data_IF_512549839534
#
_entry.id   IF_512549839534
#
_cell.length_a   1.000
_cell.length_b   1.000
_cell.length_c   1.000
_cell.angle_alpha   90.00
_cell.angle_beta   90.00
_cell.angle_gamma   90.00
#
_symmetry.space_group_name_H-M   'P 1'
#
loop_
_entity.id
_entity.type
_entity.pdbx_description
1 polymer ?
#
# COMPACT_ATOMS: atom_id res chain seq x y z
N UNK A 1 -28.05 4.44 -15.57
CA UNK A 1 -27.80 2.90 -14.83
C UNK A 1 -26.72 2.00 -15.64
N UNK A 2 -25.90 1.17 -14.51
CA UNK A 2 -24.76 0.60 -14.99
C UNK A 2 -24.93 -0.85 -14.27
N UNK A 3 -24.12 -1.99 -14.76
CA UNK A 3 -24.05 -2.61 -13.99
C UNK A 3 -22.76 -3.52 -14.01
N UNK A 4 -22.71 -3.71 -12.65
CA UNK A 4 -21.76 -3.78 -11.94
C UNK A 4 -21.80 -5.77 -11.46
N UNK A 5 -20.28 -6.17 -11.38
CA UNK A 5 -20.33 -6.72 -11.70
C UNK A 5 -19.57 -7.74 -10.55
N UNK A 6 -19.94 -8.05 -9.19
CA UNK A 6 -20.03 -8.27 -7.78
C UNK A 6 -19.08 -9.33 -7.80
N UNK A 7 -17.92 -9.61 -6.73
CA UNK A 7 -17.47 -10.91 -5.81
C UNK A 7 -17.21 -10.41 -5.11
N UNK A 8 -18.31 -10.98 -4.89
CA UNK A 8 -18.61 -10.68 -2.58
C UNK A 8 -18.08 -11.15 -1.45
N UNK A 9 -17.27 -11.09 -0.69
CA UNK A 9 -16.81 -12.02 0.61
C UNK A 9 -17.91 -12.57 1.27
N UNK A 10 -17.86 -13.70 1.36
CA UNK A 10 -18.85 -14.61 2.67
C UNK A 10 -17.91 -15.30 3.36
N UNK A 11 -18.53 -15.13 4.77
CA UNK A 11 -18.14 -15.97 5.73
C UNK A 11 -19.02 -16.08 7.22
N UNK A 12 -18.80 -16.99 7.75
CA UNK A 12 -20.23 -16.65 9.32
C UNK A 12 -18.78 -17.63 10.18
N UNK A 13 -18.52 -16.61 10.94
CA UNK A 13 -17.84 -16.77 12.42
C UNK A 13 -17.91 -18.32 13.11
N UNK A 14 -19.34 -18.16 12.89
CA UNK A 14 -19.58 -19.30 13.73
C UNK A 14 -19.50 -20.72 12.98
N UNK A 15 -19.81 -20.63 11.60
CA UNK A 15 -19.84 -21.83 10.99
C UNK A 15 -19.39 -22.56 9.76
N UNK A 16 -18.77 -21.37 9.20
CA UNK A 16 -17.42 -21.81 8.26
C UNK A 16 -16.51 -21.55 8.67
N UNK A 17 -15.45 -22.59 8.15
CA UNK A 17 -14.14 -23.19 8.25
C UNK A 17 -13.40 -22.09 7.32
N UNK A 18 -13.68 -21.70 6.23
CA UNK A 18 -13.02 -21.14 5.21
C UNK A 18 -14.16 -19.95 4.53
N UNK A 19 -13.62 -18.79 4.57
CA UNK A 19 -14.42 -17.64 3.61
C UNK A 19 -14.03 -18.47 1.99
N UNK A 20 -15.19 -17.80 2.14
CA UNK A 20 -15.85 -18.10 0.10
C UNK A 20 -16.46 -17.00 -0.43
N UNK A 21 -16.80 -16.82 -2.18
CA UNK A 21 -16.92 -15.66 -2.64
C UNK A 21 -17.88 -16.39 -3.57
N UNK A 22 -18.91 -15.20 -3.79
CA UNK A 22 -20.67 -15.13 -4.25
C UNK A 22 -20.31 -14.13 -5.77
N UNK A 23 -20.15 -14.89 -6.93
CA UNK A 23 -20.36 -13.41 -7.67
C UNK A 23 -22.04 -13.40 -8.15
N UNK A 24 -21.93 -12.06 -8.30
CA UNK A 24 -23.72 -11.78 -8.95
C UNK A 24 -23.24 -10.56 -9.95
N UNK A 25 -24.41 -10.38 -10.70
CA UNK A 25 -24.74 -8.80 -11.20
C UNK A 25 -25.98 -8.01 -11.26
N UNK A 26 -25.65 -7.14 -10.39
CA UNK A 26 -26.81 -5.67 -10.41
C UNK A 26 -26.65 -4.92 -11.25
N UNK A 27 -27.77 -4.13 -11.85
CA UNK A 27 -27.81 -2.81 -12.72
C UNK A 27 -28.41 -1.99 -11.67
N UNK A 28 -27.49 -0.85 -11.58
CA UNK A 28 -28.20 0.30 -10.55
C UNK A 28 -28.15 1.78 -10.98
N UNK A 29 -28.72 2.45 -10.55
CA UNK A 29 -28.90 3.83 -10.51
C UNK A 29 -27.00 4.26 -10.39
N UNK A 30 -26.06 4.67 -10.63
CA UNK A 30 -24.69 5.39 -10.28
C UNK A 30 -24.58 6.70 -9.59
N UNK A 31 -25.48 7.40 -9.73
CA UNK A 31 -26.17 8.26 -8.68
C UNK A 31 -26.15 7.76 -6.96
N UNK A 32 -26.66 6.67 -7.35
CA UNK A 32 -27.01 6.38 -5.40
C UNK A 32 -25.68 5.72 -4.82
N UNK A 33 -25.71 5.69 -3.39
CA UNK A 33 -24.65 5.65 -2.87
C UNK A 33 -23.74 4.68 -2.87
N UNK A 34 -22.88 3.93 -2.33
CA UNK A 34 -22.40 2.57 -2.60
C UNK A 34 -23.31 1.40 -1.86
N UNK A 35 -23.75 1.97 -0.40
CA UNK A 35 -25.05 1.35 0.11
C UNK A 35 -26.33 1.09 -0.36
N UNK A 36 -26.26 1.61 -1.20
CA UNK A 36 -27.45 1.30 -1.70
C UNK A 36 -27.43 0.00 -3.24
N UNK A 37 -25.87 -0.22 -3.35
CA UNK A 37 -25.31 -0.88 -4.51
C UNK A 37 -25.52 -2.68 -3.17
N UNK A 38 -25.38 -2.44 -2.32
CA UNK A 38 -24.67 -3.35 -1.24
C UNK A 38 -26.28 -3.48 -0.60
N UNK A 39 -27.21 -2.86 -0.48
CA UNK A 39 -28.61 -3.11 -0.04
C UNK A 39 -29.11 -3.96 -1.11
N UNK A 40 -29.03 -3.89 -2.34
CA UNK A 40 -29.73 -4.32 -3.88
C UNK A 40 -28.65 -6.30 -3.67
N UNK A 41 -27.71 -6.64 -2.93
CA UNK A 41 -27.63 -7.24 -2.61
C UNK A 41 -27.35 -8.34 -1.64
N UNK A 42 -28.05 -7.43 -0.46
CA UNK A 42 -28.70 -8.41 0.99
C UNK A 42 -30.14 -8.56 -0.06
N UNK A 43 -30.82 -8.19 -0.74
CA UNK A 43 -32.15 -7.80 -1.15
C UNK A 43 -32.44 -9.03 -1.77
N UNK A 44 -31.60 -9.50 -2.69
CA UNK A 44 -30.97 -10.72 -3.69
C UNK A 44 -30.43 -11.54 -2.74
N UNK A 45 -30.04 -11.95 -1.36
CA UNK A 45 -29.28 -12.23 -0.99
C UNK A 45 -28.34 -12.95 -1.00
N UNK A 46 -27.14 -12.30 -1.29
CA UNK A 46 -26.13 -12.35 -1.85
C UNK A 46 -25.14 -11.98 -0.59
N UNK A 47 -26.00 -11.12 -0.01
CA UNK A 47 -25.10 -10.84 1.38
C UNK A 47 -26.42 -10.91 2.45
N UNK A 48 -25.83 -11.24 3.87
CA UNK A 48 -26.60 -12.00 5.16
C UNK A 48 -27.04 -10.35 5.75
N UNK A 49 -26.12 -9.61 5.73
CA UNK A 49 -26.37 -8.10 6.37
C UNK A 49 -25.39 -7.08 5.89
N UNK A 50 -26.22 -5.15 5.72
CA UNK A 50 -25.64 -4.65 5.33
C UNK A 50 -24.11 -4.04 6.43
N UNK A 51 -23.01 -3.73 6.21
CA UNK A 51 -22.31 -3.40 6.86
C UNK A 51 -22.25 -2.20 7.39
N UNK A 52 -21.74 -1.64 8.81
CA UNK A 52 -22.10 -0.33 9.55
C UNK A 52 -21.37 0.92 8.85
N UNK A 53 -20.19 0.66 8.73
CA UNK A 53 -19.22 2.13 8.49
C UNK A 53 -18.39 2.02 7.06
N UNK A 54 -18.40 0.80 6.27
CA UNK A 54 -17.51 0.47 5.11
C UNK A 54 -16.95 -0.51 4.69
N UNK A 55 -16.77 -0.71 3.56
CA UNK A 55 -15.91 -2.00 2.95
C UNK A 55 -14.83 -1.96 2.25
N UNK A 56 -14.22 -2.91 1.79
CA UNK A 56 -13.26 -2.82 0.81
C UNK A 56 -13.71 -3.18 -0.80
N UNK A 57 -12.91 -1.65 -1.67
CA UNK A 57 -13.47 -2.27 -2.88
C UNK A 57 -12.06 -2.48 -3.88
N UNK A 58 -11.44 -3.64 -4.30
CA UNK A 58 -10.62 -3.82 -5.11
C UNK A 58 -9.26 -3.34 -4.20
N UNK A 59 -8.98 -3.49 -2.90
CA UNK A 59 -8.11 -3.74 -1.77
C UNK A 59 -8.63 -2.48 -0.91
N UNK A 60 -9.22 -0.96 -1.71
CA UNK A 60 -9.19 0.12 -0.72
C UNK A 60 -10.65 0.32 -0.11
N UNK A 61 -10.18 0.81 1.28
CA UNK A 61 -11.16 0.67 2.27
C UNK A 61 -11.96 2.39 1.19
N UNK A 62 -13.17 2.46 1.73
CA UNK A 62 -14.55 2.89 1.15
C UNK A 62 -15.59 3.18 2.23
N UNK A 63 -15.79 4.55 2.29
CA UNK A 63 -17.44 4.86 2.98
C UNK A 63 -18.54 4.45 1.87
N UNK A 64 -19.76 3.58 2.92
CA UNK A 64 -20.61 3.63 2.37
C UNK A 64 -21.65 4.34 1.72
N UNK A 65 -21.24 6.11 1.51
CA UNK A 65 -21.91 6.96 0.98
C UNK A 65 -21.41 7.47 -0.29
N UNK A 66 -20.21 7.11 -0.82
CA UNK A 66 -19.64 7.34 -1.81
C UNK A 66 -20.40 7.19 -2.98
N UNK A 67 -20.58 8.21 -3.85
CA UNK A 67 -21.15 7.21 -5.14
C UNK A 67 -20.73 6.75 -5.96
N UNK A 68 -21.76 5.89 -6.62
CA UNK A 68 -21.57 4.92 -7.59
C UNK A 68 -20.90 5.43 -8.73
N UNK A 69 -20.67 6.57 -9.04
CA UNK A 69 -20.03 7.07 -10.17
C UNK A 69 -19.01 7.44 -10.39
N UNK A 70 -18.29 7.58 -8.71
CA UNK A 70 -16.81 8.05 -8.10
C UNK A 70 -16.08 6.54 -8.29
N UNK A 71 -17.01 5.48 -8.01
CA UNK A 71 -16.83 4.19 -7.58
C UNK A 71 -16.25 3.21 -9.28
N UNK A 72 -17.11 3.54 -9.80
CA UNK A 72 -17.07 3.25 -11.60
C UNK A 72 -15.85 3.83 -12.54
N UNK A 73 -15.93 5.18 -12.07
CA UNK A 73 -14.23 5.66 -12.67
C UNK A 73 -13.10 5.66 -12.22
N UNK A 74 -13.19 5.00 -10.86
CA UNK A 74 -11.94 4.48 -10.29
C UNK A 74 -11.26 3.00 -10.77
N UNK A 75 -12.90 2.02 -10.75
CA UNK A 75 -12.45 0.63 -10.95
C UNK A 75 -13.39 0.20 -12.08
N UNK A 76 -14.00 0.56 -12.49
CA UNK A 76 -15.19 -0.16 -13.93
C UNK A 76 -15.86 -0.48 -13.56
N UNK A 77 -16.64 -1.72 -13.83
CA UNK A 77 -17.78 -2.71 -13.79
C UNK A 77 -16.99 -3.60 -12.41
N UNK A 78 -15.89 -4.11 -12.39
CA UNK A 78 -15.95 -5.43 -12.14
C UNK A 78 -15.53 -4.66 -10.07
N UNK A 79 -16.27 -5.25 -9.61
CA UNK A 79 -16.32 -4.81 -7.85
C UNK A 79 -15.99 -6.40 -7.26
N UNK A 80 -14.75 -6.12 -6.39
CA UNK A 80 -14.23 -7.51 -5.38
C UNK A 80 -14.77 -6.45 -3.87
N UNK A 81 -15.85 -7.10 -3.43
CA UNK A 81 -15.98 -6.16 -2.40
C UNK A 81 -15.48 -7.35 -0.76
N UNK A 82 -14.94 -6.55 0.15
CA UNK A 82 -14.41 -7.82 1.33
C UNK A 82 -15.28 -7.28 2.51
N UNK A 83 -14.90 -7.47 3.65
CA UNK A 83 -14.83 -6.38 4.98
C UNK A 83 -14.20 -5.16 4.79
N UNK A 84 -13.93 -4.38 5.97
CA UNK A 84 -12.58 -3.75 6.36
C UNK A 84 -11.54 -4.25 6.96
N UNK A 85 -11.87 -5.15 7.30
CA UNK A 85 -10.83 -6.39 8.11
C UNK A 85 -11.45 -8.30 8.02
N UNK A 86 -10.58 -8.75 6.80
CA UNK A 86 -11.04 -10.16 6.77
C UNK A 86 -10.98 -10.92 8.40
N UNK A 87 -9.83 -10.30 8.87
CA UNK A 87 -9.76 -11.27 10.09
C UNK A 87 -10.48 -10.64 11.36
N UNK A 88 -11.21 -9.87 11.19
CA UNK A 88 -12.17 -9.50 12.15
C UNK A 88 -13.72 -9.58 11.71
N UNK A 89 -13.78 -10.43 10.37
CA UNK A 89 -15.16 -10.71 9.98
C UNK A 89 -16.18 -11.85 10.84
N UNK A 90 -17.30 -10.92 11.22
CA UNK A 90 -18.04 -11.72 12.15
C UNK A 90 -19.08 -12.51 10.93
N UNK A 91 -19.52 -12.06 10.13
CA UNK A 91 -20.37 -12.64 9.25
C UNK A 91 -20.66 -11.83 8.21
N UNK A 92 -20.43 -12.26 6.72
CA UNK A 92 -19.85 -11.77 5.62
C UNK A 92 -19.29 -10.10 5.68
N UNK A 93 -19.73 -8.92 5.29
CA UNK A 93 -18.64 -7.70 5.31
C UNK A 93 -19.07 -7.40 7.11
N UNK A 94 -19.54 -8.00 7.52
CA UNK A 94 -19.65 -7.19 9.40
C UNK A 94 -18.76 -7.75 9.84
N UNK A 95 -18.06 -6.91 10.75
CA UNK A 95 -16.72 -6.70 11.42
C UNK A 95 -17.12 -6.59 12.73
N UNK A 96 -16.01 -7.33 13.54
CA UNK A 96 -15.77 -7.04 15.59
C UNK A 96 -14.92 -5.87 14.78
N UNK A 97 -15.45 -4.98 16.06
CA UNK A 97 -14.79 -3.62 16.05
C UNK A 97 -14.16 -3.17 16.92
N UNK A 98 -14.37 -4.02 18.11
CA UNK A 98 -13.97 -3.86 19.69
C UNK A 98 -12.39 -3.53 19.98
N UNK A 99 -11.71 -3.94 18.72
CA UNK A 99 -9.96 -3.74 18.72
C UNK A 99 -9.89 -2.08 18.63
N UNK A 100 -10.76 -1.48 18.06
CA UNK A 100 -11.09 0.06 17.76
C UNK A 100 -11.37 0.82 18.78
N UNK A 101 -12.15 0.62 19.81
CA UNK A 101 -12.99 1.29 20.44
C UNK A 101 -11.93 1.18 21.55
N UNK A 102 -11.25 0.04 21.93
CA UNK A 102 -9.93 -0.75 23.09
C UNK A 102 -8.59 0.81 22.28
N UNK A 103 -8.44 1.27 21.18
CA UNK A 103 -7.92 2.15 21.23
C UNK A 103 -8.25 3.53 21.62
N UNK A 104 -9.78 3.99 21.22
CA UNK A 104 -10.09 5.49 22.26
C UNK A 104 -9.63 5.17 23.71
N UNK A 105 -10.43 4.09 24.62
CA UNK A 105 -9.72 4.01 25.84
C UNK A 105 -8.36 4.09 26.33
N UNK A 106 -7.43 4.23 25.75
CA UNK A 106 -6.09 4.82 25.73
C UNK A 106 -5.97 6.09 26.07
N UNK A 107 -6.81 7.26 25.67
CA UNK A 107 -6.90 8.29 25.60
C UNK A 107 -8.17 8.81 26.54
N UNK A 108 -9.13 8.23 26.47
CA UNK A 108 -10.39 8.71 27.91
C UNK A 108 -10.23 9.50 29.16
N UNK A 109 -9.10 9.31 29.72
CA UNK A 109 -8.51 9.76 30.93
C UNK A 109 -8.57 11.59 30.40
N UNK A 110 -8.20 11.41 29.46
CA UNK A 110 -8.00 13.22 28.61
C UNK A 110 -8.69 13.64 27.92
N UNK A 111 -9.66 12.79 27.21
CA UNK A 111 -10.83 13.61 26.42
C UNK A 111 -12.22 13.53 27.31
N UNK A 112 -13.25 14.12 26.50
CA UNK A 112 -14.49 13.40 26.62
C UNK A 112 -15.32 12.81 26.13
N UNK A 113 -16.56 12.44 26.70
CA UNK A 113 -17.59 11.55 26.02
C UNK A 113 -17.61 11.79 24.51
N UNK A 114 -17.92 13.24 24.33
CA UNK A 114 -18.87 13.54 22.91
C UNK A 114 -17.73 13.42 22.05
N UNK A 115 -15.98 13.13 22.68
CA UNK A 115 -15.01 12.97 21.67
C UNK A 115 -14.85 11.70 20.98
N UNK A 116 -15.79 10.78 22.08
CA UNK A 116 -16.19 9.35 20.96
C UNK A 116 -17.00 9.16 19.36
N UNK A 117 -17.58 10.10 19.50
CA UNK A 117 -18.35 10.67 17.86
C UNK A 117 -17.62 11.05 17.46
N UNK A 118 -16.53 11.84 17.24
CA UNK A 118 -15.30 12.12 16.15
C UNK A 118 -14.78 11.12 15.95
N UNK A 119 -14.11 9.97 17.47
CA UNK A 119 -13.41 9.05 17.07
C UNK A 119 -13.81 7.80 16.16
N UNK A 120 -15.18 7.47 16.05
CA UNK A 120 -16.02 6.81 15.48
C UNK A 120 -15.96 6.98 13.57
N UNK A 121 -15.82 7.80 13.79
CA UNK A 121 -15.84 8.97 12.29
C UNK A 121 -14.77 8.36 11.78
N UNK A 122 -13.54 8.41 12.51
CA UNK A 122 -12.21 7.78 11.90
C UNK A 122 -11.89 6.05 11.40
N UNK A 123 -12.83 5.49 11.71
CA UNK A 123 -12.87 3.91 12.22
C UNK A 123 -12.35 3.75 10.50
N UNK A 124 -12.98 4.39 9.42
CA UNK A 124 -12.21 3.81 7.85
C UNK A 124 -10.58 4.44 7.74
N UNK A 125 -10.50 4.83 8.23
CA UNK A 125 -8.66 5.41 8.62
C UNK A 125 -7.87 4.18 9.76
N UNK A 126 -8.85 3.56 10.71
CA UNK A 126 -7.96 2.41 11.13
C UNK A 126 -8.19 1.46 10.60
N UNK A 127 -9.13 0.79 10.03
CA UNK A 127 -9.07 -0.55 8.89
C UNK A 127 -8.63 -0.45 7.63
N UNK A 128 -8.04 0.98 7.11
CA UNK A 128 -7.32 1.32 5.74
C UNK A 128 -5.49 1.05 6.68
N UNK A 129 -5.07 0.95 7.80
CA UNK A 129 -3.83 1.04 8.15
C UNK A 129 -3.11 -0.11 7.55
N UNK A 130 -2.16 0.01 6.72
CA UNK A 130 -1.83 -1.16 6.07
C UNK A 130 -1.15 -2.37 7.23
N UNK A 131 -0.62 -1.76 8.23
CA UNK A 131 0.16 -2.36 9.28
C UNK A 131 -0.93 -3.27 9.88
N UNK A 132 -1.82 -2.93 9.94
CA UNK A 132 -3.12 -3.60 10.65
C UNK A 132 -3.24 -5.04 10.05
N UNK A 133 -2.55 -5.13 8.49
CA UNK A 133 -2.64 -6.91 8.14
C UNK A 133 -1.70 -7.39 8.77
N UNK A 134 -0.66 -7.16 9.46
CA UNK A 134 0.44 -8.01 9.77
C UNK A 134 1.06 -8.15 10.98
N UNK A 135 0.09 -6.58 11.95
CA UNK A 135 0.40 -6.79 13.71
C UNK A 135 -0.30 -5.68 14.04
N UNK A 136 -1.71 -6.84 14.51
CA UNK A 136 -3.07 -6.45 14.92
C UNK A 136 -3.07 -5.34 16.40
N UNK A 137 -1.48 -5.13 17.35
CA UNK A 137 -1.32 -4.47 18.58
C UNK A 137 -1.30 -2.95 18.37
N UNK A 138 -1.13 -2.23 17.03
CA UNK A 138 -0.31 -1.12 16.66
C UNK A 138 -1.77 -0.49 16.69
N UNK A 139 -1.32 0.94 17.11
CA UNK A 139 -2.71 1.47 17.29
C UNK A 139 -3.60 2.12 15.93
N UNK A 140 -2.56 2.31 15.20
CA UNK A 140 -3.15 2.59 13.71
C UNK A 140 -3.56 4.03 13.91
N UNK A 141 -3.43 4.63 12.36
CA UNK A 141 -3.44 5.79 12.06
C UNK A 141 -5.09 6.75 12.48
N UNK A 142 -6.06 5.99 13.04
CA UNK A 142 -6.75 6.40 13.07
C UNK A 142 -6.68 7.10 14.36
N UNK A 143 -6.18 6.31 15.54
CA UNK A 143 -5.73 6.46 16.91
C UNK A 143 -4.58 7.98 16.66
N UNK A 144 -3.66 7.95 16.00
CA UNK A 144 -2.70 8.73 16.25
C UNK A 144 -3.37 9.91 15.16
N UNK A 145 -4.25 9.90 14.34
CA UNK A 145 -4.71 11.53 13.72
C UNK A 145 -5.82 11.75 15.02
N UNK A 146 -6.05 11.07 15.97
CA UNK A 146 -7.04 11.18 16.74
C UNK A 146 -6.55 12.01 17.80
N UNK A 147 -5.40 11.07 18.42
CA UNK A 147 -4.32 11.98 19.16
C UNK A 147 -3.63 13.46 19.30
N UNK A 148 -3.60 13.96 17.35
CA UNK A 148 -2.94 15.18 17.18
C UNK A 148 -4.04 16.26 17.16
N UNK A 149 -5.72 15.73 17.31
CA UNK A 149 -6.96 16.63 17.20
C UNK A 149 -6.89 16.12 18.93
N UNK A 150 -6.72 15.97 19.35
CA UNK A 150 -6.74 15.85 20.95
C UNK A 150 -5.84 16.44 21.56
N UNK A 151 -4.96 16.90 21.27
CA UNK A 151 -3.66 17.25 22.38
C UNK A 151 -3.97 19.16 21.30
N UNK A 152 -4.47 19.36 20.22
CA UNK A 152 -5.07 20.48 20.08
C UNK A 152 -5.73 21.12 20.46
N UNK A 153 -7.31 20.42 20.93
CA UNK A 153 -8.31 20.56 21.66
C UNK A 153 -8.30 20.39 23.22
N UNK A 154 -6.67 19.87 23.73
CA UNK A 154 -7.08 19.62 24.79
C UNK A 154 -5.29 19.77 25.53
N UNK A 155 -4.74 21.29 25.29
CA UNK A 155 -3.56 21.60 25.43
C UNK A 155 -2.90 20.82 26.48
N UNK A 156 -3.39 20.68 27.37
CA UNK A 156 -3.11 20.66 28.88
C UNK A 156 -2.62 19.39 29.34
N UNK A 157 -3.44 17.89 28.11
CA UNK A 157 -2.74 17.15 28.13
C UNK A 157 -1.91 16.48 27.11
N UNK A 158 -1.03 17.73 26.23
CA UNK A 158 -0.41 17.18 25.32
C UNK A 158 0.82 16.15 25.34
N UNK A 159 1.20 16.43 26.56
CA UNK A 159 2.82 15.20 27.25
C UNK A 159 1.93 14.20 27.58
N UNK A 160 1.11 14.17 27.97
CA UNK A 160 0.22 12.58 28.99
C UNK A 160 -0.49 11.76 26.99
N UNK A 161 -1.03 12.41 26.26
CA UNK A 161 -1.38 12.06 25.34
C UNK A 161 -0.36 11.55 23.84
N UNK A 162 1.09 12.37 23.95
CA UNK A 162 2.58 12.18 23.33
C UNK A 162 2.81 10.58 23.78
N UNK A 163 2.92 10.90 25.09
CA UNK A 163 3.69 9.40 25.75
C UNK A 163 2.77 8.24 25.17
N UNK A 164 1.58 8.44 25.38
CA UNK A 164 1.04 7.34 24.93
C UNK A 164 0.89 6.94 23.37
N UNK A 165 0.88 7.79 22.60
CA UNK A 165 1.03 7.64 20.66
C UNK A 165 2.34 7.44 20.52
N UNK A 166 3.40 7.38 21.37
CA UNK A 166 4.67 7.07 21.42
C UNK A 166 5.16 5.91 21.85
N UNK A 167 4.62 4.52 21.59
CA UNK A 167 5.05 3.32 22.26
C UNK A 167 5.62 3.15 21.45
N UNK A 168 6.63 2.30 21.75
CA UNK A 168 7.51 1.68 20.86
C UNK A 168 7.49 0.27 20.17
N UNK A 169 6.30 0.12 20.53
CA UNK A 169 5.92 -1.39 19.76
C UNK A 169 4.59 -1.01 18.83
N UNK A 170 4.05 -0.15 19.20
CA UNK A 170 2.77 0.46 19.12
C UNK A 170 1.91 1.63 18.44
N UNK A 171 2.55 2.37 18.62
CA UNK A 171 2.78 4.11 18.40
C UNK A 171 2.76 4.39 16.87
N UNK A 172 2.98 5.61 17.04
CA UNK A 172 3.17 6.10 15.49
C UNK A 172 4.45 6.04 14.51
N UNK A 173 5.25 5.39 15.22
CA UNK A 173 6.33 5.36 14.36
C UNK A 173 5.87 4.09 13.29
N UNK A 174 4.83 3.42 13.34
CA UNK A 174 4.50 2.17 12.68
C UNK A 174 2.82 3.22 11.70
N UNK A 175 3.01 4.31 11.48
CA UNK A 175 1.83 5.04 11.04
C UNK A 175 2.94 4.78 9.49
N UNK A 176 1.96 4.09 8.57
CA UNK A 176 1.96 4.66 6.64
C UNK A 176 1.12 5.56 6.18
N UNK A 177 1.57 6.25 5.25
CA UNK A 177 0.34 6.60 4.60
C UNK A 177 -0.45 5.85 3.91
N UNK A 178 -1.83 6.32 3.92
CA UNK A 178 -3.40 5.83 3.70
C UNK A 178 -3.67 6.08 2.27
N UNK A 179 -2.97 6.93 1.22
CA UNK A 179 -3.69 7.14 -0.12
C UNK A 179 -3.64 5.76 -1.02
N UNK A 180 -2.98 5.09 -0.92
CA UNK A 180 -3.10 3.59 -1.58
C UNK A 180 -4.19 2.78 -0.70
N UNK A 181 -4.50 2.72 -0.09
CA UNK A 181 -5.28 2.24 0.97
C UNK A 181 -7.06 2.53 1.09
N UNK A 182 -6.96 3.79 1.28
CA UNK A 182 -7.96 4.79 1.23
C UNK A 182 -8.98 5.65 0.23
N UNK A 183 -10.08 5.45 -0.40
CA UNK A 183 -10.70 6.07 -1.26
C UNK A 183 -10.86 7.20 -0.68
N UNK A 184 -10.92 8.71 -1.68
CA UNK A 184 -10.99 10.01 -1.18
C UNK A 184 -10.17 9.85 0.42
N UNK A 185 -8.91 9.38 0.38
CA UNK A 185 -7.68 10.25 1.38
C UNK A 185 -7.51 11.67 1.83
N UNK A 186 -8.34 11.84 3.41
CA UNK A 186 -8.07 12.94 3.46
C UNK A 186 -6.98 13.86 3.60
N UNK A 187 -6.47 14.80 2.77
CA UNK A 187 -5.18 15.62 2.41
C UNK A 187 -4.32 16.31 3.76
N UNK A 188 -4.97 16.21 4.95
CA UNK A 188 -4.70 16.42 6.57
C UNK A 188 -4.35 15.31 7.42
N UNK A 189 -4.09 13.85 6.72
CA UNK A 189 -3.93 13.03 7.35
C UNK A 189 -1.89 13.48 8.13
N UNK A 190 -1.28 13.33 6.96
CA UNK A 190 0.12 13.62 7.13
C UNK A 190 0.43 14.44 7.57
N UNK A 191 -0.58 15.77 8.07
CA UNK A 191 -0.02 17.39 9.04
C UNK A 191 -0.25 16.99 9.72
N UNK A 192 -1.82 16.19 10.33
CA UNK A 192 -1.82 15.83 11.63
C UNK A 192 -0.87 15.25 12.19
N UNK A 193 -0.47 13.97 11.27
CA UNK A 193 0.74 12.91 11.98
C UNK A 193 2.01 13.85 12.53
N UNK A 194 2.56 14.77 11.69
CA UNK A 194 3.82 15.87 11.75
C UNK A 194 3.49 16.36 12.80
N UNK A 195 2.37 16.82 13.42
CA UNK A 195 1.59 18.05 14.81
C UNK A 195 2.36 17.05 15.77
N UNK A 196 1.60 15.57 15.45
CA UNK A 196 1.50 14.75 16.39
C UNK A 196 3.30 14.58 16.75
N UNK A 197 4.04 13.95 15.77
CA UNK A 197 5.28 13.92 15.75
C UNK A 197 6.52 14.92 16.27
N UNK A 198 6.00 16.16 15.92
CA UNK A 198 6.88 17.46 16.40
C UNK A 198 6.18 17.09 18.16
N UNK A 199 5.25 17.07 18.37
CA UNK A 199 4.73 16.42 20.31
C UNK A 199 5.79 16.12 20.67
N UNK A 200 5.69 14.59 20.09
CA UNK A 200 6.20 13.88 20.87
C UNK A 200 7.74 14.11 20.81
N UNK A 201 8.62 14.90 20.10
CA UNK A 201 9.67 15.41 20.03
C UNK A 201 10.10 16.13 21.25
N UNK A 202 9.31 16.86 21.18
CA UNK A 202 8.93 18.19 22.18
C UNK A 202 9.70 17.73 23.56
N UNK A 203 8.86 16.29 24.01
CA UNK A 203 8.73 15.43 25.25
C UNK A 203 9.29 14.43 25.46
N UNK A 204 9.56 14.07 24.11
CA UNK A 204 9.96 12.55 24.47
C UNK A 204 11.26 12.63 23.03
N UNK A 205 11.96 13.39 22.55
CA UNK A 205 12.90 13.45 21.50
C UNK A 205 13.53 12.07 20.91
N UNK A 206 13.93 11.15 22.37
CA UNK A 206 14.42 9.58 21.68
C UNK A 206 13.68 8.49 21.13
N UNK A 207 12.23 9.17 21.25
CA UNK A 207 11.17 7.56 20.60
C UNK A 207 11.00 8.22 19.06
N UNK A 208 11.25 9.69 18.46
CA UNK A 208 11.51 9.79 17.28
C UNK A 208 12.44 9.00 16.53
N UNK A 209 12.90 7.87 15.89
CA UNK A 209 14.11 7.71 15.28
C UNK A 209 14.29 8.99 13.80
N UNK A 210 14.99 9.79 13.92
CA UNK A 210 15.34 10.04 12.51
C UNK A 210 15.39 9.20 11.77
N UNK A 211 13.94 9.36 10.29
CA UNK A 211 14.54 8.30 9.23
C UNK A 211 15.36 7.72 8.44
N UNK A 212 15.71 6.16 8.55
CA UNK A 212 17.24 6.20 7.52
C UNK A 212 17.90 7.23 6.78
N UNK A 213 18.44 7.63 6.95
CA UNK A 213 19.23 8.38 6.33
C UNK A 213 19.13 7.52 4.86
N UNK A 214 18.39 8.21 3.65
CA UNK A 214 18.38 7.22 2.13
C UNK A 214 19.45 7.51 1.70
N UNK A 215 19.98 6.42 1.98
CA UNK A 215 21.27 6.03 1.02
C UNK A 215 20.80 6.06 -0.76
N UNK A 216 20.60 6.78 -1.45
CA UNK A 216 20.69 6.34 -2.35
C UNK A 216 21.59 4.88 -3.22
N UNK A 217 20.75 4.16 -3.56
CA UNK A 217 21.34 2.90 -4.00
C UNK A 217 21.37 3.38 -5.44
N UNK A 218 22.18 3.41 -5.89
CA UNK A 218 22.90 3.80 -7.09
C UNK A 218 24.16 3.29 -8.01
N UNK A 219 23.10 2.03 -8.71
CA UNK A 219 24.47 1.07 -9.08
C UNK A 219 25.39 1.59 -10.55
N UNK A 220 25.19 2.42 -11.23
CA UNK A 220 25.36 2.53 -12.35
C UNK A 220 26.19 4.35 -13.15
N UNK A 221 26.06 4.05 -14.01
CA UNK A 221 26.10 5.16 -14.90
C UNK A 221 24.64 5.93 -15.62
N UNK A 222 24.73 6.70 -15.40
CA UNK A 222 22.95 7.57 -15.76
C UNK A 222 23.08 7.16 -17.16
N UNK A 223 21.31 7.00 -17.43
CA UNK A 223 21.08 7.36 -19.05
C UNK A 223 21.51 8.29 -19.67
N UNK A 224 21.42 9.62 -19.00
CA UNK A 224 21.70 10.74 -19.55
C UNK A 224 23.31 10.99 -20.10
N UNK A 225 23.94 10.45 -19.42
CA UNK A 225 25.91 10.16 -20.03
C UNK A 225 25.97 9.49 -21.18
N UNK A 226 24.81 7.81 -21.38
CA UNK A 226 25.31 7.44 -21.80
C UNK A 226 24.78 7.75 -23.48
N UNK A 227 23.95 8.56 -23.40
CA UNK A 227 23.03 8.85 -24.67
C UNK A 227 23.06 10.24 -24.81
N UNK A 228 23.91 10.91 -23.84
CA UNK A 228 24.51 12.28 -24.37
C UNK A 228 23.01 13.18 -24.44
N UNK A 229 22.31 13.16 -23.44
CA UNK A 229 21.00 14.09 -23.62
C UNK A 229 20.59 14.09 -22.39
N UNK A 230 19.35 15.34 -22.35
CA UNK A 230 18.95 15.98 -20.88
C UNK A 230 17.86 14.81 -20.39
N UNK A 231 17.69 14.35 -19.24
CA UNK A 231 16.66 13.61 -18.58
C UNK A 231 15.48 13.69 -19.19
N UNK A 232 14.83 14.60 -19.78
CA UNK A 232 13.58 15.10 -20.33
C UNK A 232 13.58 14.62 -21.83
N UNK A 233 14.64 14.60 -22.27
CA UNK A 233 14.78 14.30 -23.96
C UNK A 233 15.48 12.39 -24.26
N UNK A 234 15.47 11.36 -22.89
CA UNK A 234 15.62 10.33 -22.89
C UNK A 234 14.69 9.77 -23.72
N UNK A 235 12.54 9.74 -23.43
CA UNK A 235 12.01 9.42 -24.33
C UNK A 235 12.44 9.42 -25.94
N UNK A 236 12.32 10.49 -25.86
CA UNK A 236 12.75 10.55 -27.45
C UNK A 236 14.03 10.06 -28.46
N UNK A 237 15.16 10.29 -27.58
CA UNK A 237 16.24 9.23 -27.95
C UNK A 237 16.15 7.86 -28.20
N UNK A 238 15.31 7.18 -26.79
CA UNK A 238 15.07 5.90 -27.22
C UNK A 238 14.31 5.64 -28.15
N UNK A 239 13.12 6.35 -28.97
CA UNK A 239 12.30 6.13 -29.98
C UNK A 239 13.30 6.11 -31.08
N UNK A 240 14.33 6.46 -31.33
CA UNK A 240 15.25 6.60 -32.32
C UNK A 240 15.85 5.41 -32.37
N UNK A 241 16.60 4.84 -31.20
CA UNK A 241 17.39 3.97 -31.34
C UNK A 241 16.70 2.16 -31.65
N UNK A 242 17.03 1.13 -31.55
CA UNK A 242 16.76 -0.36 -31.06
C UNK A 242 17.66 -0.96 -30.41
N UNK A 243 16.76 -1.63 -29.49
CA UNK A 243 17.19 -2.33 -28.56
C UNK A 243 18.65 -3.19 -28.74
N UNK A 244 19.98 -3.23 -28.57
CA UNK A 244 20.76 -4.24 -28.59
C UNK A 244 20.21 -5.63 -27.91
N UNK A 245 19.54 -5.75 -27.16
CA UNK A 245 18.68 -6.72 -26.37
C UNK A 245 17.16 -6.41 -25.71
N UNK A 246 16.57 -7.19 -26.59
CA UNK A 246 14.78 -7.14 -26.44
C UNK A 246 14.83 -8.00 -24.42
N UNK A 247 13.60 -7.21 -24.47
CA UNK A 247 12.81 -8.43 -23.29
C UNK A 247 11.40 -8.81 -23.41
N UNK A 248 11.38 -8.69 -24.54
CA UNK A 248 9.77 -9.63 -25.54
C UNK A 248 9.63 -10.81 -24.72
N UNK A 249 10.33 -11.67 -24.70
CA UNK A 249 10.55 -13.05 -24.06
C UNK A 249 10.07 -12.79 -22.28
N UNK A 250 10.23 -11.97 -21.68
CA UNK A 250 9.78 -11.80 -20.16
C UNK A 250 8.50 -11.32 -19.62
N UNK A 251 8.74 -11.47 -18.48
CA UNK A 251 7.20 -10.90 -17.82
C UNK A 251 7.94 -10.02 -16.73
N UNK A 252 7.46 -8.86 -16.43
CA UNK A 252 7.87 -8.17 -15.09
C UNK A 252 6.21 -7.30 -14.28
N UNK A 253 6.80 -7.33 -12.93
CA UNK A 253 5.70 -6.90 -12.38
C UNK A 253 6.31 -5.46 -12.17
N UNK A 254 5.57 -4.89 -12.04
CA UNK A 254 5.83 -3.35 -12.05
C UNK A 254 5.44 -2.98 -10.54
N UNK A 255 6.30 -2.11 -9.71
CA UNK A 255 6.33 -1.65 -8.61
C UNK A 255 6.11 0.13 -8.43
N UNK A 256 4.76 0.61 -8.44
CA UNK A 256 4.85 2.02 -8.39
C UNK A 256 4.96 2.50 -7.21
N UNK A 257 5.19 2.14 -5.92
CA UNK A 257 5.34 2.63 -4.79
C UNK A 257 4.72 3.71 -4.83
N UNK A 258 5.48 5.26 -4.41
CA UNK A 258 4.12 5.98 -3.88
C UNK A 258 3.22 6.78 -5.27
N UNK A 259 3.93 6.54 -6.54
CA UNK A 259 3.24 7.19 -7.65
C UNK A 259 1.85 6.41 -7.89
N UNK A 260 1.23 7.47 -8.72
CA UNK A 260 -0.07 7.01 -9.19
C UNK A 260 0.07 5.89 -10.17
N UNK A 261 1.24 6.27 -11.38
CA UNK A 261 0.92 5.52 -12.62
C UNK A 261 2.56 5.60 -12.63
N UNK A 262 3.10 4.75 -14.14
CA UNK A 262 4.32 4.92 -14.70
C UNK A 262 4.52 6.31 -15.11
N UNK A 263 5.22 7.28 -14.67
CA UNK A 263 6.28 8.40 -15.52
C UNK A 263 5.88 7.88 -16.96
N UNK A 264 6.28 9.04 -17.77
CA UNK A 264 6.34 9.04 -19.57
C UNK A 264 7.69 8.20 -19.74
N UNK A 265 8.59 8.44 -18.63
CA UNK A 265 10.08 8.29 -18.60
C UNK A 265 10.42 6.57 -18.86
N UNK A 266 9.49 6.09 -17.51
CA UNK A 266 9.36 4.89 -17.71
C UNK A 266 8.45 3.98 -18.61
N UNK A 267 7.66 4.39 -19.37
CA UNK A 267 6.42 4.26 -20.36
C UNK A 267 7.36 3.93 -21.87
N UNK A 268 8.21 4.97 -21.92
CA UNK A 268 9.42 4.66 -23.19
C UNK A 268 9.90 3.49 -22.65
N UNK A 269 10.79 3.33 -21.34
CA UNK A 269 11.97 2.33 -21.08
C UNK A 269 11.19 1.04 -21.96
N UNK A 270 9.74 0.53 -21.13
CA UNK A 270 9.19 -0.52 -21.43
C UNK A 270 8.74 -0.80 -22.92
N UNK A 271 8.22 0.54 -23.49
CA UNK A 271 8.13 0.35 -25.09
C UNK A 271 9.49 -0.03 -25.66
N UNK A 272 10.68 0.30 -25.17
CA UNK A 272 11.88 0.28 -26.07
C UNK A 272 12.25 -1.24 -26.20
N UNK A 273 12.25 -1.62 -24.60
CA UNK A 273 12.96 -2.81 -24.44
C UNK A 273 11.72 -3.70 -24.68
N UNK A 274 10.01 -3.76 -25.70
CA UNK A 274 9.10 -4.74 -25.95
C UNK A 274 8.91 -5.36 -24.85
N UNK A 275 9.12 -5.04 -23.31
CA UNK A 275 8.80 -5.65 -21.96
C UNK A 275 7.50 -5.82 -22.08
N UNK A 276 6.94 -7.57 -21.95
CA UNK A 276 5.76 -7.68 -21.38
C UNK A 276 5.53 -6.96 -19.50
N UNK A 277 5.00 -5.91 -19.41
CA UNK A 277 5.40 -5.28 -18.07
C UNK A 277 3.63 -4.99 -17.34
N UNK A 278 3.21 -5.40 -16.25
CA UNK A 278 1.94 -4.87 -15.97
C UNK A 278 2.52 -4.64 -14.19
N UNK A 279 1.77 -3.33 -14.01
CA UNK A 279 1.43 -3.13 -12.10
C UNK A 279 0.96 -4.41 -11.70
N UNK A 280 1.74 -4.78 -10.69
CA UNK A 280 1.09 -5.64 -9.66
C UNK A 280 -0.29 -4.76 -8.87
N UNK A 281 -1.38 -5.44 -8.31
CA UNK A 281 -2.03 -5.26 -7.19
C UNK A 281 -1.71 -4.62 -6.16
N UNK A 282 -0.77 -4.70 -5.57
CA UNK A 282 0.14 -4.63 -4.34
C UNK A 282 1.20 -3.21 -4.81
N UNK A 283 1.17 -2.93 -6.24
CA UNK A 283 2.10 -1.98 -6.83
C UNK A 283 2.58 -0.66 -5.71
N UNK A 284 1.47 -0.31 -5.35
CA UNK A 284 1.58 0.79 -4.72
C UNK A 284 1.30 1.07 -2.87
N UNK A 285 1.69 -0.69 -2.65
CA UNK A 285 1.61 -0.57 -1.28
C UNK A 285 2.59 -0.41 -0.82
N UNK A 286 3.05 0.26 0.71
CA UNK A 286 3.96 0.31 1.30
C UNK A 286 4.96 -0.47 1.43
N UNK A 287 6.31 -0.60 1.29
CA UNK A 287 7.47 -1.70 1.12
C UNK A 287 7.97 -2.00 2.26
N UNK A 288 7.57 -1.09 3.45
CA UNK A 288 7.76 -1.50 4.80
C UNK A 288 8.84 -0.45 5.21
N UNK A 289 9.68 0.21 4.50
CA UNK A 289 10.94 0.67 4.55
C UNK A 289 11.02 1.77 5.63
N UNK A 290 9.95 2.40 5.77
CA UNK A 290 9.73 3.33 6.75
C UNK A 290 9.73 2.50 8.52
N UNK A 291 8.74 1.71 8.50
CA UNK A 291 9.13 0.48 9.98
C UNK A 291 9.99 0.01 10.06
N UNK A 292 11.31 -0.29 8.85
CA UNK A 292 12.24 -1.18 8.73
C UNK A 292 13.20 -0.81 10.73
N UNK A 293 13.52 0.05 10.84
CA UNK A 293 13.97 0.90 12.15
C UNK A 293 13.75 -0.03 13.72
N UNK A 294 12.57 0.15 13.78
CA UNK A 294 11.48 -0.50 14.48
C UNK A 294 11.04 -1.51 14.80
N UNK A 295 10.62 -2.18 13.74
CA UNK A 295 10.50 -3.61 13.40
C UNK A 295 10.87 -4.14 12.06
N UNK A 296 12.05 -4.31 11.83
CA UNK A 296 12.25 -5.17 10.50
C UNK A 296 11.94 -6.38 10.02
N UNK A 297 11.27 -6.97 10.86
CA UNK A 297 10.88 -8.23 10.66
C UNK A 297 9.14 -7.97 9.88
N UNK A 298 8.69 -7.45 10.63
CA UNK A 298 6.77 -6.50 10.16
C UNK A 298 6.91 -5.98 8.64
N UNK A 299 8.48 -4.93 8.76
CA UNK A 299 8.77 -4.13 7.43
C UNK A 299 8.87 -6.04 5.80
N UNK A 300 9.81 -6.48 6.21
CA UNK A 300 10.08 -7.89 6.12
C UNK A 300 8.94 -8.32 5.35
N UNK A 301 7.98 -8.29 6.23
CA UNK A 301 7.15 -9.67 5.77
C UNK A 301 6.18 -8.44 4.90
N UNK A 302 5.54 -7.03 5.07
CA UNK A 302 5.57 -6.46 3.94
C UNK A 302 6.13 -6.37 2.83
N UNK A 303 7.07 -6.11 2.80
CA UNK A 303 8.33 -6.25 1.31
C UNK A 303 8.34 -7.90 0.57
N UNK A 304 8.09 -8.37 1.20
CA UNK A 304 7.73 -9.75 1.38
C UNK A 304 6.79 -10.37 0.38
N UNK A 305 5.41 -9.63 1.14
CA UNK A 305 3.87 -10.30 -0.30
C UNK A 305 4.55 -9.36 -1.47
N UNK A 306 4.92 -8.18 -0.97
CA UNK A 306 4.81 -7.41 -2.86
C UNK A 306 5.85 -8.61 -3.75
N UNK A 307 7.29 -8.82 -3.52
CA UNK A 307 8.09 -9.86 -4.01
C UNK A 307 7.16 -11.48 -4.40
N UNK A 308 6.71 -11.82 -3.49
CA UNK A 308 5.58 -12.85 -3.38
C UNK A 308 4.45 -12.72 -4.61
N UNK A 309 3.78 -11.62 -4.96
CA UNK A 309 3.08 -11.37 -5.45
C UNK A 309 3.75 -11.34 -6.87
N UNK A 310 4.77 -11.04 -7.57
CA UNK A 310 5.53 -10.82 -8.55
C UNK A 310 6.27 -11.93 -8.62
N UNK A 311 6.19 -13.10 -7.98
CA UNK A 311 6.48 -14.26 -8.11
C UNK A 311 5.56 -15.05 -8.51
N UNK A 312 4.69 -15.18 -7.62
CA UNK A 312 3.23 -16.00 -7.85
C UNK A 312 2.54 -15.60 -8.96
N UNK A 313 2.85 -14.47 -9.67
CA UNK A 313 2.21 -13.79 -11.25
C UNK A 313 3.37 -14.52 -12.52
N UNK A 314 4.05 -14.95 -11.91
CA UNK A 314 5.01 -15.73 -12.78
C UNK A 314 6.24 -14.60 -13.42
N UNK A 315 6.63 -13.69 -12.80
CA UNK A 315 6.97 -12.90 -13.22
C UNK A 315 8.87 -13.31 -13.19
N UNK A 316 9.62 -12.65 -14.58
CA UNK A 316 11.10 -12.95 -14.17
C UNK A 316 12.01 -12.19 -13.45
N UNK A 317 11.66 -11.02 -13.18
CA UNK A 317 11.94 -9.95 -12.40
C UNK A 317 10.66 -8.94 -11.66
N UNK A 318 11.58 -8.18 -10.61
CA UNK A 318 10.42 -6.91 -10.58
C UNK A 318 11.05 -5.97 -10.81
N UNK A 319 10.16 -4.87 -11.39
CA UNK A 319 10.37 -3.71 -12.21
C UNK A 319 9.84 -2.18 -11.23
N UNK A 320 11.04 -1.26 -10.78
CA UNK A 320 10.60 0.10 -10.03
C UNK A 320 10.87 0.69 -10.61
N UNK A 321 9.36 1.66 -10.46
CA UNK A 321 9.61 2.81 -10.93
C UNK A 321 10.22 3.55 -10.03
N UNK A 322 10.16 3.74 -8.17
CA UNK A 322 10.76 4.30 -7.32
C UNK A 322 12.09 3.17 -7.21
N UNK A 323 13.04 3.95 -7.31
CA UNK A 323 14.74 3.18 -6.88
C UNK A 323 14.69 3.25 -5.59
N UNK A 324 14.35 4.41 -4.64
CA UNK A 324 14.27 3.73 -3.11
C UNK A 324 13.78 2.84 -2.25
N UNK A 325 13.01 2.02 -3.14
CA UNK A 325 12.59 0.53 -3.24
C UNK A 325 13.32 -0.82 -3.02
N UNK A 326 14.60 -0.15 -3.20
CA UNK A 326 15.99 -1.42 -3.55
C UNK A 326 16.21 -1.60 -2.62
N UNK A 327 16.21 -0.53 -1.47
CA UNK A 327 16.65 -0.76 0.31
C UNK A 327 16.11 -1.84 0.72
N UNK A 328 14.98 -2.23 0.26
CA UNK A 328 13.98 -3.54 0.67
C UNK A 328 14.01 -4.48 -0.17
N UNK A 329 13.29 -3.93 -1.25
CA UNK A 329 13.38 -5.52 -2.26
C UNK A 329 13.94 -5.89 -2.72
N UNK A 330 15.08 -5.44 -2.97
CA UNK A 330 16.57 -6.24 -3.27
C UNK A 330 17.60 -6.43 -2.08
N UNK A 331 17.97 -5.08 -1.57
CA UNK A 331 19.20 -5.68 -0.51
C UNK A 331 18.46 -5.87 1.00
N UNK A 332 17.49 -6.63 1.12
CA UNK A 332 16.80 -7.34 2.17
C UNK A 332 16.17 -8.37 1.91
N UNK A 333 16.27 -9.16 0.63
CA UNK A 333 15.22 -9.86 0.32
C UNK A 333 15.02 -11.48 0.63
N UNK A 334 16.29 -12.12 1.14
CA UNK A 334 16.83 -12.72 2.36
C UNK A 334 16.41 -12.61 3.67
N UNK A 335 16.30 -11.81 4.36
CA UNK A 335 15.41 -11.35 5.19
C UNK A 335 14.04 -11.66 5.25
N UNK A 336 13.57 -10.86 3.57
CA UNK A 336 12.31 -10.59 3.85
C UNK A 336 11.37 -12.60 3.59
N UNK A 337 12.67 -13.00 2.56
CA UNK A 337 12.34 -14.32 2.64
C UNK A 337 12.14 -15.34 3.73
N UNK A 338 13.30 -14.93 4.71
CA UNK A 338 13.12 -15.46 6.48
C UNK A 338 11.41 -15.47 6.54
N UNK A 339 11.48 -13.79 6.66
CA UNK A 339 10.10 -13.84 7.76
C UNK A 339 8.91 -14.07 7.23
N UNK A 340 8.48 -14.21 5.66
CA UNK A 340 7.34 -14.40 5.36
C UNK A 340 7.46 -16.47 5.19
N UNK A 341 8.55 -16.89 5.45
CA UNK A 341 8.65 -18.45 5.62
C UNK A 341 8.85 -19.28 4.37
N UNK A 342 9.09 -18.71 3.05
CA UNK A 342 9.46 -18.95 2.06
C UNK A 342 10.45 -18.53 0.64
N UNK A 343 10.92 -19.05 0.52
CA UNK A 343 12.25 -18.61 -1.13
C UNK A 343 11.68 -17.37 -1.42
N UNK A 344 12.64 -16.53 -1.63
CA UNK A 344 12.44 -15.38 -2.89
C UNK A 344 13.66 -15.07 -2.92
N UNK A 345 14.06 -15.62 -4.69
CA UNK A 345 14.92 -15.72 -5.28
C UNK A 345 14.72 -14.60 -6.59
N UNK A 346 13.87 -13.60 -6.59
CA UNK A 346 13.38 -12.56 -7.59
C UNK A 346 14.22 -11.31 -8.15
N UNK A 347 15.15 -11.79 -9.00
CA UNK A 347 15.86 -10.36 -9.31
C UNK A 347 14.69 -8.93 -9.55
N UNK A 348 15.39 -8.31 -9.38
CA UNK A 348 15.13 -6.42 -9.09
C UNK A 348 15.48 -5.36 -9.75
N UNK A 349 15.10 -4.75 -10.51
CA UNK A 349 15.58 -4.08 -11.54
C UNK A 349 15.06 -2.50 -11.32
N UNK A 350 15.70 -1.11 -11.63
CA UNK A 350 15.58 -0.03 -11.89
C UNK A 350 14.62 -0.45 -13.22
N UNK A 351 14.59 1.09 -13.79
CA UNK A 351 14.22 1.42 -14.91
C UNK A 351 15.25 1.61 -15.66
N UNK A 352 16.01 2.67 -15.48
CA UNK A 352 17.25 2.61 -15.77
C UNK A 352 18.55 1.91 -16.17
N UNK A 353 17.99 0.95 -15.18
CA UNK A 353 19.04 -0.44 -15.38
C UNK A 353 18.50 -1.43 -16.18
N UNK A 354 17.25 -1.49 -16.49
CA UNK A 354 16.25 -2.13 -17.48
C UNK A 354 16.70 -1.41 -19.11
N UNK A 355 16.76 -0.37 -18.89
CA UNK A 355 17.21 0.50 -20.12
C UNK A 355 19.21 0.64 -20.72
N UNK A 356 19.87 0.56 -19.63
CA UNK A 356 21.21 0.02 -19.88
C UNK A 356 21.43 -1.07 -20.34
N UNK A 357 20.77 -1.99 -19.73
CA UNK A 357 20.69 -3.39 -20.35
C UNK A 357 20.57 -3.92 -21.99
N UNK A 358 19.18 -3.26 -22.22
CA UNK A 358 18.77 -3.01 -23.61
C UNK A 358 19.44 -2.65 -24.84
N UNK A 359 20.26 -1.51 -24.06
CA UNK A 359 21.48 -0.85 -24.60
C UNK A 359 23.01 -1.20 -24.58
N UNK A 360 22.81 -2.68 -24.28
CA UNK A 360 24.00 -3.49 -23.91
C UNK A 360 25.17 -3.38 -23.34
N UNK A 361 24.49 -1.96 -22.25
CA UNK A 361 25.62 -1.41 -21.53
C UNK A 361 25.77 -1.70 -19.99
N UNK A 362 26.04 -3.41 -20.12
CA UNK A 362 25.83 -3.83 -18.81
C UNK A 362 26.60 -4.21 -17.60
N UNK A 363 27.89 -3.76 -17.61
CA UNK A 363 29.02 -3.07 -17.06
C UNK A 363 28.24 -2.23 -16.39
N UNK A 364 27.79 -0.98 -17.23
CA UNK A 364 27.32 0.25 -16.97
C UNK A 364 26.19 0.38 -16.39
N UNK A 365 24.99 -0.87 -16.19
CA UNK A 365 23.93 -0.44 -15.55
C UNK A 365 24.38 -0.98 -14.04
N UNK A 366 25.39 -1.57 -13.55
CA UNK A 366 25.22 -1.71 -12.09
C UNK A 366 25.38 -3.21 -11.36
N UNK A 367 24.11 -3.87 -12.42
CA UNK A 367 23.33 -5.08 -11.88
C UNK A 367 23.65 -6.23 -11.37
N UNK A 368 25.55 -6.27 -11.21
CA UNK A 368 25.99 -7.19 -10.96
C UNK A 368 26.20 -7.03 -9.12
N UNK A 369 25.79 -5.47 -9.21
CA UNK A 369 25.89 -5.21 -7.63
C UNK A 369 24.67 -5.89 -6.58
N UNK A 370 23.69 -6.59 -7.59
CA UNK A 370 22.20 -6.45 -6.99
C UNK A 370 22.67 -7.68 -5.95
N UNK A 371 21.48 -8.31 -4.95
CA UNK A 371 21.19 -9.08 -4.08
C UNK A 371 20.71 -10.60 -4.99
N UNK A 372 20.39 -10.30 -5.95
CA UNK A 372 19.86 -11.60 -6.99
C UNK A 372 20.19 -11.34 -8.31
N UNK A 373 21.44 -11.62 -8.18
CA UNK A 373 21.73 -11.12 -10.21
C UNK A 373 20.76 -12.13 -11.22
N UNK A 374 20.21 -11.39 -12.07
CA UNK A 374 19.62 -11.83 -12.97
C UNK A 374 20.00 -12.60 -14.13
N UNK A 375 19.67 -14.26 -14.23
CA UNK A 375 20.60 -15.01 -15.03
C UNK A 375 20.45 -14.87 -16.35
N UNK A 376 19.46 -13.99 -17.04
CA UNK A 376 19.09 -13.68 -18.23
C UNK A 376 20.37 -12.55 -18.99
N UNK A 377 21.27 -12.14 -17.91
CA UNK A 377 21.94 -11.06 -18.55
C UNK A 377 22.38 -11.31 -19.96
N UNK A 378 22.69 -10.25 -20.94
CA UNK A 378 23.69 -11.28 -22.12
C UNK A 378 25.04 -11.23 -21.91
N UNK A 379 25.64 -11.78 -22.40
CA UNK A 379 26.58 -12.51 -21.91
C UNK A 379 27.79 -11.32 -22.87
#
# INVERSE_FOLDING_TARGET
MRTFLLTIFRFDAKTDYLPHYKKQSISIDTKKPLKALLKAAVSSRSLAKLPKFGVKINGLAISLDVPLNQIYEKFGEELTILPLSTKRSVEDLFIDTKDFYERFDLLAPYVKEVDLDYFESLILLHYASPVLSYERDVFGTAFYFFAAKMIEKYPKFEKQIADIASDEKKGVNFHLPLDPYLFNSPKSIEEEIAALRSSIEKYFPKRIDKLLEEKEISFGASLESILNVSFKDIPKALATLSPKHSFGDFKAGIYLGSHESLSDFSKSIVAFTNLNASALFRSRHNDGGAIYPYDSNLACRMSGDILLEALDGGCDFLLLEDKKALAMLDAKQKSCAKAVGRGINLPVLTMEELALIALGEVEASGIKRHTIVPSFLPI
#
